data_IF_246348078506
#
_entry.id   IF_246348078506
#
_cell.length_a   1.000
_cell.length_b   1.000
_cell.length_c   1.000
_cell.angle_alpha   90.00
_cell.angle_beta   90.00
_cell.angle_gamma   90.00
#
_symmetry.space_group_name_H-M   'P 1'
#
loop_
_entity.id
_entity.type
_entity.pdbx_description
1 polymer ?
#
# COMPACT_ATOMS: atom_id res chain seq x y z
N UNK A 1 25.80 -4.95 23.95
CA UNK A 1 25.74 -4.86 22.24
C UNK A 1 24.73 -5.37 21.82
N UNK A 2 24.05 -4.32 20.90
CA UNK A 2 22.11 -4.35 20.85
C UNK A 2 22.81 -5.03 19.30
N UNK A 3 21.84 -6.45 19.04
CA UNK A 3 21.62 -6.53 17.79
C UNK A 3 20.39 -6.98 17.30
N UNK A 4 20.25 -6.00 15.85
CA UNK A 4 19.11 -5.95 15.56
C UNK A 4 18.89 -6.44 13.83
N UNK A 5 17.88 -6.84 13.49
CA UNK A 5 17.69 -7.48 12.43
C UNK A 5 16.50 -6.65 12.04
N UNK A 6 16.60 -6.16 10.19
CA UNK A 6 15.87 -5.44 9.40
C UNK A 6 15.18 -6.40 8.46
N UNK A 7 14.06 -6.45 8.15
CA UNK A 7 13.60 -6.51 7.16
C UNK A 7 12.38 -6.18 6.31
N UNK A 8 12.49 -6.31 4.85
CA UNK A 8 11.04 -5.69 4.16
C UNK A 8 10.51 -7.17 3.38
N UNK A 9 9.48 -7.14 3.42
CA UNK A 9 8.53 -7.59 3.17
C UNK A 9 6.80 -7.52 2.54
N UNK A 10 6.55 -8.26 1.37
CA UNK A 10 5.59 -7.59 0.62
C UNK A 10 5.80 -7.06 -0.54
N UNK A 11 4.63 -5.99 -1.12
CA UNK A 11 5.30 -5.10 -2.49
C UNK A 11 6.16 -4.13 -1.87
N UNK A 12 6.75 -3.31 -2.54
CA UNK A 12 7.72 -2.31 -2.18
C UNK A 12 6.92 -1.34 -2.35
N UNK A 13 7.84 -0.25 -2.33
CA UNK A 13 7.27 0.95 -2.29
C UNK A 13 8.32 2.23 -1.95
N UNK A 14 8.35 3.69 -2.56
CA UNK A 14 9.22 4.51 -2.75
C UNK A 14 10.34 4.68 -0.90
N UNK A 15 9.17 4.45 0.07
CA UNK A 15 9.91 5.08 1.14
C UNK A 15 10.37 4.39 2.01
N UNK A 16 10.80 2.85 1.75
CA UNK A 16 11.10 1.63 2.23
C UNK A 16 12.66 2.44 3.06
N UNK A 17 13.09 2.76 2.32
CA UNK A 17 14.80 2.99 2.41
C UNK A 17 14.94 4.14 3.51
N UNK A 18 14.01 5.19 3.29
CA UNK A 18 14.05 6.19 4.50
C UNK A 18 13.47 5.96 5.88
N UNK A 19 12.86 4.70 5.66
CA UNK A 19 12.43 4.13 7.02
C UNK A 19 13.58 3.53 7.81
N UNK A 20 14.42 2.40 7.21
CA UNK A 20 15.32 1.82 7.52
C UNK A 20 16.97 2.90 7.78
N UNK A 21 17.05 3.99 7.32
CA UNK A 21 17.73 5.24 7.60
C UNK A 21 17.23 5.54 8.52
N UNK A 22 16.26 5.81 9.11
CA UNK A 22 15.36 6.56 10.01
C UNK A 22 16.08 5.70 11.79
N UNK A 23 15.60 4.59 11.86
CA UNK A 23 16.45 3.39 12.13
C UNK A 23 17.49 3.23 13.09
N UNK A 24 18.37 3.40 12.08
CA UNK A 24 19.26 2.86 12.11
C UNK A 24 20.33 3.91 12.26
N UNK A 25 19.91 5.37 12.01
CA UNK A 25 20.86 6.79 12.53
C UNK A 25 20.08 6.99 13.80
N UNK A 26 19.40 6.57 14.27
CA UNK A 26 18.60 6.85 15.48
C UNK A 26 19.24 5.95 16.52
N UNK A 27 19.39 4.52 16.55
CA UNK A 27 19.88 3.26 17.40
C UNK A 27 21.77 4.39 17.12
N UNK A 28 22.20 4.45 16.27
CA UNK A 28 23.82 5.15 16.19
C UNK A 28 24.14 6.26 16.79
N UNK A 29 22.71 7.25 17.26
CA UNK A 29 22.84 8.53 17.97
C UNK A 29 22.59 7.93 19.11
N UNK A 30 21.96 7.44 19.86
CA UNK A 30 20.94 7.56 21.08
C UNK A 30 21.36 5.66 22.24
N UNK A 31 22.02 5.02 21.42
CA UNK A 31 22.64 4.29 22.09
C UNK A 31 24.01 4.04 22.63
N UNK A 32 24.10 3.38 23.79
CA UNK A 32 25.82 3.81 24.55
C UNK A 32 25.97 2.13 24.69
N UNK A 33 25.36 1.61 23.86
CA UNK A 33 26.43 0.24 23.40
C UNK A 33 26.14 -0.14 21.97
N UNK A 34 27.42 -0.89 21.70
CA UNK A 34 27.99 -1.03 20.32
C UNK A 34 26.90 -1.82 19.30
N UNK A 35 26.60 -1.61 18.41
CA UNK A 35 25.05 -1.93 17.86
C UNK A 35 25.42 -2.85 16.64
N UNK A 36 25.08 -3.79 16.36
CA UNK A 36 25.58 -4.96 15.00
C UNK A 36 24.23 -5.37 14.35
N UNK A 37 24.36 -4.83 13.03
CA UNK A 37 22.95 -4.62 11.93
C UNK A 37 22.92 -5.94 11.21
N UNK A 38 21.90 -6.79 10.97
CA UNK A 38 21.50 -7.70 10.30
C UNK A 38 20.56 -7.99 9.16
N UNK A 39 20.76 -6.90 8.38
CA UNK A 39 19.69 -6.91 7.01
C UNK A 39 19.40 -7.83 6.39
N UNK A 40 18.45 -8.54 6.64
CA UNK A 40 17.67 -9.80 5.88
C UNK A 40 17.15 -9.22 4.76
N UNK A 41 18.10 -10.37 3.29
CA UNK A 41 17.39 -10.30 1.82
C UNK A 41 16.47 -10.82 1.85
N UNK A 42 15.47 -10.17 0.66
CA UNK A 42 14.25 -10.75 0.19
C UNK A 42 13.44 -10.75 1.61
N UNK A 43 13.52 -10.40 2.27
CA UNK A 43 12.07 -10.44 3.45
C UNK A 43 12.39 -11.33 4.62
N UNK A 44 10.84 -12.10 5.03
CA UNK A 44 11.05 -13.03 5.52
C UNK A 44 11.75 -14.46 4.63
N UNK A 45 11.92 -14.59 3.33
CA UNK A 45 12.87 -15.93 2.79
C UNK A 45 13.88 -15.45 3.58
N UNK A 46 14.94 -14.21 3.69
CA UNK A 46 15.71 -14.13 4.22
C UNK A 46 16.31 -14.90 5.40
N UNK A 47 15.07 -14.36 6.74
CA UNK A 47 15.16 -15.09 7.98
C UNK A 47 14.78 -16.54 8.00
N UNK A 48 13.79 -17.21 6.77
CA UNK A 48 13.84 -18.82 7.06
C UNK A 48 15.22 -19.59 6.83
N UNK A 49 16.27 -18.64 5.44
CA UNK A 49 16.82 -19.12 5.19
C UNK A 49 18.19 -18.93 5.64
N UNK A 50 18.23 -18.13 6.90
CA UNK A 50 19.30 -17.25 7.23
C UNK A 50 20.19 -16.43 6.37
N UNK A 51 20.07 -15.93 5.19
CA UNK A 51 20.44 -14.75 4.32
C UNK A 51 19.87 -13.55 5.10
N UNK A 52 21.31 -12.72 4.85
CA UNK A 52 21.64 -11.99 5.63
C UNK A 52 22.76 -10.84 5.35
N UNK A 53 23.16 -9.77 5.41
CA UNK A 53 24.33 -9.35 5.14
C UNK A 53 24.31 -8.38 6.64
N UNK A 54 25.56 -8.22 6.86
CA UNK A 54 26.54 -7.29 8.41
C UNK A 54 26.27 -5.92 7.69
N UNK A 55 25.21 -5.18 8.12
CA UNK A 55 25.58 -3.61 7.39
C UNK A 55 26.25 -2.87 8.67
N UNK A 56 26.97 -1.62 7.54
CA UNK A 56 27.48 -0.94 8.63
C UNK A 56 26.88 0.50 8.53
N UNK A 57 27.18 1.60 9.18
CA UNK A 57 26.51 3.06 9.17
C UNK A 57 26.64 3.54 7.59
N UNK A 58 27.73 3.38 6.58
CA UNK A 58 27.87 3.60 5.76
C UNK A 58 26.55 3.14 4.43
N UNK A 59 25.98 1.71 4.59
CA UNK A 59 25.14 1.19 4.17
C UNK A 59 23.40 2.28 3.92
N UNK A 60 23.36 2.39 5.14
CA UNK A 60 22.32 3.69 5.19
C UNK A 60 22.34 5.18 4.60
N UNK A 61 24.06 5.30 4.31
CA UNK A 61 24.30 7.19 3.96
C UNK A 61 23.61 7.11 2.20
N UNK A 62 23.29 8.55 1.90
CA UNK A 62 22.46 8.48 1.00
C UNK A 62 21.05 7.96 0.58
N UNK A 63 20.47 6.92 0.96
CA UNK A 63 19.49 6.33 0.52
C UNK A 63 17.83 6.89 1.01
N UNK A 64 17.95 8.07 1.67
CA UNK A 64 16.73 8.63 1.92
C UNK A 64 15.31 9.23 0.42
N UNK A 65 15.95 8.92 0.13
CA UNK A 65 15.75 9.68 -1.58
C UNK A 65 15.38 8.46 -2.62
N UNK A 66 16.41 7.25 -1.94
CA UNK A 66 15.91 6.19 -3.03
C UNK A 66 14.77 5.21 -2.95
N UNK A 67 14.27 5.08 -3.44
CA UNK A 67 13.29 3.98 -4.03
C UNK A 67 13.16 2.69 -3.77
N UNK A 68 12.33 1.90 -3.67
CA UNK A 68 12.46 0.88 -3.48
C UNK A 68 12.96 0.46 -2.00
N UNK A 69 13.95 -1.22 -1.90
CA UNK A 69 14.08 -1.81 -0.82
C UNK A 69 15.85 -1.70 -1.12
N UNK A 70 17.45 -1.53 -0.34
CA UNK A 70 18.23 -2.33 -0.50
C UNK A 70 18.42 -3.34 -0.47
N UNK A 71 17.18 -4.07 0.72
CA UNK A 71 17.57 -5.63 1.30
C UNK A 71 16.96 -6.17 0.17
N UNK A 72 15.84 -6.02 -0.65
CA UNK A 72 14.91 -6.64 -1.90
C UNK A 72 13.75 -6.96 -0.56
N UNK A 73 12.91 -8.05 -1.38
CA UNK A 73 11.34 -7.73 -0.78
C UNK A 73 11.25 -8.87 -1.56
N UNK A 74 10.33 -9.92 -0.43
CA UNK A 74 9.56 -11.18 -1.05
C UNK A 74 8.42 -11.22 -0.26
N UNK A 75 7.01 -12.01 -1.44
CA UNK A 75 5.93 -12.10 -0.72
C UNK A 75 6.14 -13.45 -0.09
N UNK A 76 5.57 -13.92 1.41
CA UNK A 76 5.08 -15.07 1.73
C UNK A 76 4.11 -14.57 2.41
N UNK A 77 3.26 -15.43 2.01
CA UNK A 77 1.91 -15.60 1.89
C UNK A 77 1.54 -15.86 3.65
N UNK A 78 0.80 -15.28 4.31
CA UNK A 78 0.09 -15.58 5.83
C UNK A 78 -0.33 -17.14 5.67
N UNK A 79 -1.28 -17.36 4.85
CA UNK A 79 -2.20 -18.71 4.55
C UNK A 79 -1.12 -19.96 4.52
N UNK A 80 0.13 -19.58 3.73
CA UNK A 80 0.63 -20.34 4.15
C UNK A 80 2.09 -20.43 4.66
N UNK A 81 1.85 -20.24 5.85
CA UNK A 81 2.94 -19.57 6.96
C UNK A 81 3.30 -20.89 7.24
N UNK A 82 2.30 -21.70 8.00
CA UNK A 82 2.69 -22.87 8.67
C UNK A 82 2.46 -24.06 7.39
N UNK A 83 2.80 -24.18 6.05
CA UNK A 83 2.97 -24.91 4.96
C UNK A 83 4.61 -24.47 5.00
N UNK A 84 5.41 -26.31 5.30
CA UNK A 84 6.59 -26.22 4.50
C UNK A 84 7.12 -25.81 3.07
N UNK A 85 7.97 -24.89 3.31
CA UNK A 85 8.72 -25.06 1.82
C UNK A 85 8.67 -26.03 0.64
N UNK A 86 9.33 -25.95 -0.03
CA UNK A 86 9.24 -27.29 -1.19
C UNK A 86 10.52 -28.31 -0.99
N UNK A 87 11.74 -27.42 -0.15
CA UNK A 87 12.55 -27.95 0.40
C UNK A 87 12.10 -29.02 1.73
N UNK A 88 11.19 -28.80 2.46
CA UNK A 88 10.83 -29.00 3.52
C UNK A 88 10.60 -27.92 5.03
N UNK A 89 11.26 -26.95 4.34
CA UNK A 89 11.60 -26.14 5.69
C UNK A 89 10.58 -25.85 6.37
N UNK A 90 10.14 -25.77 7.57
CA UNK A 90 9.20 -25.34 8.08
C UNK A 90 9.70 -23.68 8.55
N UNK A 91 8.84 -22.89 8.38
CA UNK A 91 8.95 -21.61 8.33
C UNK A 91 9.11 -21.01 9.61
N UNK A 92 7.86 -20.95 9.77
CA UNK A 92 8.29 -20.53 11.43
C UNK A 92 9.38 -20.82 12.36
N UNK A 93 9.47 -22.20 12.63
CA UNK A 93 10.33 -22.68 13.11
C UNK A 93 11.70 -22.04 12.77
N UNK A 94 12.25 -21.72 11.78
CA UNK A 94 13.39 -21.61 11.00
C UNK A 94 13.51 -20.00 11.46
N UNK A 95 12.98 -19.30 10.78
CA UNK A 95 12.74 -18.05 11.65
C UNK A 95 13.18 -17.98 13.05
N UNK A 96 12.60 -18.30 13.99
CA UNK A 96 12.66 -18.55 15.45
C UNK A 96 14.28 -18.70 15.53
N UNK A 97 14.35 -19.94 15.05
CA UNK A 97 16.03 -20.62 15.04
C UNK A 97 17.13 -19.40 14.63
N UNK A 98 16.97 -19.25 13.33
CA UNK A 98 17.44 -17.86 13.01
C UNK A 98 17.48 -16.67 13.81
N UNK A 99 16.82 -16.21 14.31
CA UNK A 99 16.42 -14.89 15.24
C UNK A 99 17.29 -15.34 16.53
N UNK A 100 17.54 -16.76 17.39
CA UNK A 100 18.69 -16.99 18.64
C UNK A 100 19.61 -17.33 17.80
N UNK A 101 19.85 -17.78 16.84
CA UNK A 101 21.40 -18.13 16.28
C UNK A 101 21.73 -16.95 16.14
N UNK A 102 21.15 -15.85 15.88
CA UNK A 102 21.48 -14.40 15.19
C UNK A 102 21.96 -13.40 16.64
N UNK A 103 21.25 -14.04 17.89
CA UNK A 103 21.01 -13.35 19.48
C UNK A 103 20.70 -11.92 19.17
N UNK A 104 19.34 -12.10 18.05
CA UNK A 104 18.72 -10.88 18.01
C UNK A 104 18.51 -10.50 18.93
N UNK A 105 18.39 -8.86 19.61
CA UNK A 105 17.26 -8.69 20.71
C UNK A 105 15.64 -7.83 19.64
N UNK A 106 16.45 -7.27 18.87
CA UNK A 106 14.97 -7.10 18.26
C UNK A 106 14.90 -7.16 16.59
N UNK A 107 13.64 -7.53 16.16
CA UNK A 107 13.50 -7.54 14.60
C UNK A 107 12.68 -6.76 14.29
N UNK A 108 13.17 -5.48 13.22
CA UNK A 108 12.09 -4.66 12.66
C UNK A 108 11.85 -5.10 11.72
N UNK A 109 10.41 -5.06 11.32
CA UNK A 109 9.45 -5.83 10.31
C UNK A 109 8.64 -4.53 8.95
N UNK A 110 9.31 -4.33 8.19
CA UNK A 110 9.16 -3.10 7.27
C UNK A 110 8.10 -3.91 6.43
N UNK A 111 6.50 -3.94 6.36
CA UNK A 111 5.77 -4.39 5.48
C UNK A 111 4.29 -4.49 5.90
N UNK A 112 3.24 -4.35 5.13
CA UNK A 112 2.15 -4.59 4.78
C UNK A 112 1.40 -5.34 5.65
N UNK A 113 -0.57 -5.30 5.81
CA UNK A 113 -1.04 -6.03 6.69
C UNK A 113 -0.96 -7.55 6.54
N UNK A 114 -0.48 -8.34 5.39
CA UNK A 114 0.01 -9.64 5.27
C UNK A 114 1.20 -10.11 6.38
N UNK A 115 2.29 -9.30 6.23
CA UNK A 115 3.48 -9.27 7.11
C UNK A 115 3.11 -8.70 8.10
N UNK A 116 2.53 -7.89 8.76
CA UNK A 116 2.22 -7.35 10.20
C UNK A 116 1.71 -9.00 10.63
N UNK A 117 1.07 -9.72 10.44
CA UNK A 117 0.21 -11.20 10.88
C UNK A 117 1.42 -12.60 10.96
N UNK A 118 2.47 -12.16 10.29
CA UNK A 118 3.85 -13.08 10.29
C UNK A 118 4.68 -12.10 11.48
N UNK A 119 4.62 -10.90 11.49
CA UNK A 119 5.70 -10.43 12.46
C UNK A 119 4.60 -10.49 13.96
N UNK A 120 3.30 -10.86 14.08
CA UNK A 120 2.49 -11.09 15.47
C UNK A 120 2.43 -12.55 16.02
N UNK A 121 2.53 -13.11 14.83
CA UNK A 121 2.57 -15.02 14.94
C UNK A 121 4.40 -15.02 15.08
N UNK A 122 5.69 -14.36 15.32
CA UNK A 122 6.34 -14.19 15.65
C UNK A 122 6.54 -13.94 16.89
N UNK A 123 6.04 -12.85 17.41
CA UNK A 123 5.50 -12.09 18.64
C UNK A 123 4.98 -13.02 19.38
N UNK A 124 4.46 -14.30 19.05
CA UNK A 124 3.35 -15.28 19.60
C UNK A 124 4.25 -16.49 20.20
N UNK A 125 5.39 -16.46 19.23
CA UNK A 125 6.84 -17.15 19.06
C UNK A 125 8.12 -16.84 20.32
N UNK A 126 7.81 -15.91 20.98
CA UNK A 126 8.32 -14.96 22.06
C UNK A 126 9.80 -13.88 21.41
N UNK A 127 9.63 -13.82 20.32
CA UNK A 127 10.36 -13.00 19.31
C UNK A 127 9.91 -11.41 19.31
N UNK A 128 11.03 -10.45 20.22
CA UNK A 128 10.68 -9.05 19.53
C UNK A 128 11.34 -8.55 18.95
N UNK A 129 9.76 -8.24 18.22
CA UNK A 129 9.49 -7.70 16.92
C UNK A 129 8.72 -6.23 17.07
N UNK A 130 9.41 -5.20 16.15
CA UNK A 130 8.67 -3.90 15.80
C UNK A 130 7.88 -3.82 14.43
N UNK A 131 7.33 -3.86 14.04
CA UNK A 131 6.46 -3.33 12.54
C UNK A 131 6.36 -1.92 12.34
N UNK A 132 6.32 -1.79 11.20
CA UNK A 132 6.02 -0.41 10.40
C UNK A 132 5.31 -0.18 9.27
N UNK A 133 4.18 0.34 9.29
CA UNK A 133 3.11 0.69 8.13
C UNK A 133 3.56 0.87 6.50
N UNK A 134 3.98 -0.34 6.03
CA UNK A 134 4.26 -0.31 4.75
C UNK A 134 3.35 -0.45 3.76
N UNK A 135 2.93 0.27 3.00
CA UNK A 135 1.84 0.00 1.78
C UNK A 135 1.89 1.44 1.04
N UNK A 136 1.67 0.90 -0.06
CA UNK A 136 1.15 2.26 -0.84
C UNK A 136 -0.29 2.28 -0.69
N UNK A 137 -1.13 1.37 -0.75
CA UNK A 137 -2.76 1.28 -0.07
C UNK A 137 -3.49 2.21 0.58
N UNK A 138 -2.73 2.23 1.60
CA UNK A 138 -3.16 2.92 2.95
C UNK A 138 -4.19 1.81 3.73
N UNK A 139 -3.86 0.69 3.56
CA UNK A 139 -5.13 0.24 4.10
C UNK A 139 -4.79 -1.16 5.41
N UNK A 140 -3.68 -0.56 6.10
CA UNK A 140 -3.37 -0.82 7.30
C UNK A 140 -4.54 -0.61 8.63
N UNK A 141 -4.77 -1.29 9.47
CA UNK A 141 -6.19 -1.18 10.11
C UNK A 141 -4.69 -0.28 11.52
N UNK A 142 -5.15 1.02 12.47
CA UNK A 142 -5.02 1.18 13.67
C UNK A 142 -4.05 2.69 12.95
N UNK A 143 -3.95 2.88 11.70
CA UNK A 143 -2.82 4.27 11.98
C UNK A 143 -3.58 4.87 10.51
N UNK A 144 -3.32 6.38 10.45
CA UNK A 144 -3.98 7.39 9.52
C UNK A 144 -3.19 7.08 8.33
N UNK A 145 -1.80 7.00 8.31
CA UNK A 145 -0.74 7.02 7.59
C UNK A 145 -0.18 5.75 7.36
N UNK A 146 0.02 5.16 6.05
CA UNK A 146 1.09 4.37 5.49
C UNK A 146 2.31 4.74 4.53
N UNK A 147 3.31 4.46 4.78
CA UNK A 147 4.81 5.11 4.12
C UNK A 147 4.76 4.60 2.76
N UNK A 148 4.63 5.12 1.59
CA UNK A 148 4.22 4.63 0.19
C UNK A 148 2.90 5.72 -0.22
N UNK A 149 2.12 5.75 0.99
CA UNK A 149 1.16 6.13 0.43
C UNK A 149 0.95 7.75 -0.87
N UNK A 150 1.78 8.77 -0.36
CA UNK A 150 1.70 9.83 -0.66
C UNK A 150 2.41 9.76 -1.88
N UNK A 151 3.55 9.25 -1.91
CA UNK A 151 4.24 8.96 -3.21
C UNK A 151 3.45 8.54 -4.37
N UNK A 152 2.40 7.15 -3.99
CA UNK A 152 1.28 7.02 -4.81
C UNK A 152 0.15 7.32 -5.23
N UNK A 153 0.38 8.36 -4.32
CA UNK A 153 -1.01 9.46 -4.56
C UNK A 153 -0.42 10.44 -5.88
N UNK A 154 0.98 10.76 -5.73
CA UNK A 154 1.58 11.66 -6.34
C UNK A 154 1.69 11.40 -8.11
N UNK A 155 2.41 9.63 -7.92
CA UNK A 155 2.34 8.99 -9.16
C UNK A 155 1.30 9.03 -9.87
N UNK A 156 -0.36 8.51 -9.21
CA UNK A 156 -1.59 8.74 -10.01
C UNK A 156 -2.00 9.80 -10.69
N UNK A 157 -1.59 10.76 -9.60
CA UNK A 157 -2.55 12.28 -10.01
C UNK A 157 -1.48 13.19 -10.85
N UNK A 158 -0.12 12.80 -11.40
CA UNK A 158 0.66 12.83 -12.37
C UNK A 158 0.15 12.28 -13.36
N UNK A 159 -0.11 10.98 -13.45
CA UNK A 159 -1.04 10.30 -14.64
C UNK A 159 -2.26 11.17 -15.31
N UNK A 160 -3.34 11.38 -14.03
CA UNK A 160 -4.42 12.11 -14.07
C UNK A 160 -4.24 13.06 -15.00
N UNK A 161 -3.06 14.00 -14.75
CA UNK A 161 -3.05 15.18 -15.68
C UNK A 161 -2.55 15.39 -16.62
N UNK A 162 -1.94 14.42 -16.49
CA UNK A 162 -0.92 14.32 -18.27
C UNK A 162 -1.83 13.98 -19.17
N UNK A 163 -3.08 12.85 -18.73
CA UNK A 163 -4.07 12.65 -19.49
C UNK A 163 -5.20 13.55 -19.65
N UNK A 164 -5.73 14.69 -19.11
CA UNK A 164 -6.54 15.78 -19.25
C UNK A 164 -5.77 16.52 -20.57
N UNK A 165 -4.84 16.70 -20.47
CA UNK A 165 -4.27 17.73 -21.60
C UNK A 165 -4.66 17.17 -23.12
N UNK A 166 -4.71 15.66 -22.76
CA UNK A 166 -4.77 14.62 -24.47
C UNK A 166 -6.35 14.47 -24.42
N UNK A 167 -7.09 14.45 -23.61
CA UNK A 167 -8.78 13.93 -23.05
C UNK A 167 -9.12 15.62 -23.60
N UNK A 168 -8.91 16.25 -23.09
CA UNK A 168 -9.46 18.28 -23.70
C UNK A 168 -9.02 18.14 -25.44
N UNK A 169 -7.89 17.76 -25.47
CA UNK A 169 -7.94 18.21 -26.94
C UNK A 169 -8.76 17.02 -28.12
N UNK A 170 -9.14 16.15 -27.59
CA UNK A 170 -9.27 15.12 -28.60
C UNK A 170 -11.24 15.18 -28.01
N UNK A 171 -11.72 15.56 -27.15
CA UNK A 171 -13.37 15.61 -26.58
C UNK A 171 -13.87 14.20 -26.30
N UNK A 172 -11.97 12.97 -25.28
CA UNK A 172 -12.60 11.80 -25.40
C UNK A 172 -12.66 11.58 -23.67
N UNK A 173 -13.53 10.30 -23.44
CA UNK A 173 -13.50 9.55 -22.32
C UNK A 173 -12.20 9.05 -21.57
N UNK A 174 -11.44 9.56 -20.85
CA UNK A 174 -10.34 8.46 -20.20
C UNK A 174 -10.66 7.88 -18.73
N UNK A 175 -10.47 6.38 -19.07
CA UNK A 175 -10.64 5.15 -17.52
C UNK A 175 -9.29 4.81 -17.38
N UNK A 176 -8.85 5.44 -16.05
CA UNK A 176 -7.31 5.19 -15.23
C UNK A 176 -7.63 4.29 -14.68
N UNK A 177 -7.34 3.32 -14.77
CA UNK A 177 -6.96 2.75 -13.89
C UNK A 177 -5.89 3.10 -12.63
N UNK A 178 -6.71 2.89 -11.15
CA UNK A 178 -5.50 3.08 -10.42
C UNK A 178 -5.23 2.46 -8.85
N UNK A 179 -4.05 1.61 -8.69
CA UNK A 179 -3.81 0.78 -7.75
C UNK A 179 -4.75 0.67 -7.00
N UNK A 180 -4.82 0.01 -5.28
CA UNK A 180 -5.33 -0.02 -4.02
C UNK A 180 -5.77 -1.27 -3.40
N UNK A 181 -5.26 -2.38 -3.92
CA UNK A 181 -5.94 -3.48 -4.07
C UNK A 181 -7.32 -3.85 -3.70
N UNK A 182 -7.87 -3.75 -2.38
CA UNK A 182 -8.89 -3.62 -2.04
C UNK A 182 -10.13 -2.52 -1.24
N UNK A 183 -9.02 -1.80 -1.38
CA UNK A 183 -9.99 -0.69 -0.68
C UNK A 183 -9.05 0.72 -1.35
N UNK A 184 -10.01 1.48 -1.84
CA UNK A 184 -10.09 3.07 -2.34
C UNK A 184 -9.41 4.34 -2.00
N UNK A 185 -8.49 4.12 -1.58
CA UNK A 185 -7.75 5.24 -1.12
C UNK A 185 -6.51 6.28 -1.86
N UNK A 186 -5.80 5.41 -2.46
CA UNK A 186 -5.28 6.08 -3.97
C UNK A 186 -5.93 6.69 -5.01
N UNK A 187 -7.12 5.92 -5.22
CA UNK A 187 -7.81 6.45 -6.46
C UNK A 187 -8.61 7.75 -5.76
N UNK A 188 -9.44 7.52 -4.71
CA UNK A 188 -10.30 8.90 -3.84
C UNK A 188 -9.07 10.00 -4.23
N UNK A 189 -8.01 10.18 -3.29
CA UNK A 189 -7.24 11.07 -3.63
C UNK A 189 -6.61 11.64 -4.58
N UNK A 190 -6.25 10.70 -5.37
CA UNK A 190 -5.06 10.53 -6.78
C UNK A 190 -6.66 11.37 -7.79
N UNK A 191 -8.02 10.97 -7.53
CA UNK A 191 -9.54 11.30 -8.38
C UNK A 191 -9.53 12.52 -8.30
N UNK A 192 -9.57 12.41 -6.77
CA UNK A 192 -10.02 14.48 -6.20
C UNK A 192 -8.76 15.36 -6.71
N UNK A 193 -7.53 15.03 -6.48
CA UNK A 193 -6.21 16.12 -6.61
C UNK A 193 -6.39 15.97 -8.23
N UNK A 194 -6.34 15.10 -8.84
CA UNK A 194 -6.65 15.14 -10.37
C UNK A 194 -7.99 15.70 -10.94
N UNK A 195 -8.22 15.81 -10.55
CA UNK A 195 -9.96 16.47 -10.87
C UNK A 195 -10.53 15.55 -11.78
N UNK A 196 -10.45 14.53 -11.29
CA UNK A 196 -11.25 12.96 -12.10
C UNK A 196 -13.01 13.56 -11.66
N UNK A 197 -13.63 13.18 -13.00
CA UNK A 197 -15.61 13.23 -12.82
C UNK A 197 -15.53 12.58 -12.09
N UNK A 198 -15.66 11.10 -12.40
CA UNK A 198 -15.99 9.89 -11.55
C UNK A 198 -14.64 9.52 -11.04
N UNK A 199 -15.12 9.07 -9.63
CA UNK A 199 -14.34 7.87 -9.27
C UNK A 199 -14.65 6.73 -8.47
N UNK A 200 -14.50 5.29 -8.57
CA UNK A 200 -14.98 4.12 -8.87
C UNK A 200 -13.94 3.55 -8.08
N UNK A 201 -15.15 3.44 -6.68
CA UNK A 201 -13.98 2.52 -5.52
C UNK A 201 -14.46 1.37 -4.85
N UNK A 202 -14.08 0.00 -4.14
CA UNK A 202 -14.60 -1.08 -3.94
C UNK A 202 -15.33 -0.58 -2.76
N UNK A 203 -14.96 0.23 -1.92
CA UNK A 203 -16.05 0.54 -0.64
C UNK A 203 -17.70 1.02 -1.01
N UNK A 204 -17.89 1.86 -2.77
CA UNK A 204 -19.03 2.38 -3.15
C UNK A 204 -19.44 1.35 -4.15
N UNK A 205 -20.06 0.40 -4.21
CA UNK A 205 -20.40 -0.36 -5.63
C UNK A 205 -21.22 0.41 -6.32
N UNK A 206 -20.43 0.61 -7.85
CA UNK A 206 -21.18 1.51 -9.22
C UNK A 206 -22.20 0.88 -9.77
N UNK A 207 -23.16 1.71 -10.02
CA UNK A 207 -24.28 1.54 -11.10
C UNK A 207 -23.99 2.27 -12.26
N UNK A 208 -23.55 0.85 -13.46
CA UNK A 208 -23.14 1.45 -14.33
C UNK A 208 -24.11 2.82 -15.32
N UNK A 209 -25.24 2.63 -15.03
CA UNK A 209 -26.09 3.70 -15.52
C UNK A 209 -26.51 5.01 -15.52
N UNK A 210 -25.86 4.70 -14.20
CA UNK A 210 -25.53 6.27 -12.97
C UNK A 210 -24.05 6.61 -13.50
N UNK A 211 -22.87 6.37 -13.83
CA UNK A 211 -21.59 6.40 -14.68
C UNK A 211 -22.04 6.75 -15.79
N UNK A 212 -23.02 6.07 -16.82
CA UNK A 212 -23.30 6.57 -18.09
C UNK A 212 -24.26 8.67 -18.03
N UNK A 213 -24.97 8.33 -17.38
CA UNK A 213 -25.39 9.41 -16.84
C UNK A 213 -24.82 10.79 -16.46
N UNK A 214 -23.78 10.35 -15.66
CA UNK A 214 -23.12 11.67 -15.86
C UNK A 214 -21.82 12.08 -16.85
N UNK A 215 -21.76 11.06 -17.29
CA UNK A 215 -20.88 11.62 -18.90
C UNK A 215 -21.72 12.25 -19.32
N UNK A 216 -23.14 11.63 -19.81
CA UNK A 216 -24.06 12.26 -20.46
C UNK A 216 -24.12 13.54 -20.35
N UNK A 217 -24.61 14.00 -18.84
CA UNK A 217 -25.23 15.08 -18.55
C UNK A 217 -23.75 16.24 -18.65
N UNK A 218 -22.62 16.01 -18.63
CA UNK A 218 -21.63 16.44 -18.71
C UNK A 218 -21.22 16.83 -19.82
N UNK A 219 -21.99 16.07 -20.75
CA UNK A 219 -21.57 16.91 -22.63
C UNK A 219 -22.96 17.76 -22.43
N UNK A 220 -24.04 17.74 -22.08
CA UNK A 220 -25.03 18.60 -22.15
C UNK A 220 -24.77 19.69 -21.25
N UNK A 221 -24.08 19.71 -20.52
CA UNK A 221 -23.45 20.90 -19.97
C UNK A 221 -22.14 21.25 -20.37
N UNK A 222 -21.76 21.34 -21.90
CA UNK A 222 -20.86 21.05 -22.59
C UNK A 222 -19.41 20.98 -22.40
N UNK A 223 -19.12 19.92 -21.19
CA UNK A 223 -17.66 19.65 -21.41
C UNK A 223 -17.55 18.75 -22.23
N UNK A 224 -15.95 18.83 -22.79
CA UNK A 224 -15.92 17.95 -23.95
C UNK A 224 -15.41 16.62 -23.78
N UNK A 225 -14.57 16.31 -22.65
CA UNK A 225 -13.87 15.48 -22.28
C UNK A 225 -14.73 14.74 -20.83
N UNK A 226 -14.57 13.69 -20.41
CA UNK A 226 -14.93 12.77 -18.76
C UNK A 226 -13.31 12.30 -18.38
N UNK A 227 -13.10 12.42 -17.41
CA UNK A 227 -11.96 11.57 -16.69
C UNK A 227 -12.59 10.68 -15.83
N UNK A 228 -12.22 9.39 -15.70
CA UNK A 228 -12.89 8.12 -14.32
C UNK A 228 -11.52 7.52 -13.97
N UNK A 229 -11.96 7.91 -12.50
CA UNK A 229 -10.67 7.55 -11.74
C UNK A 229 -11.35 6.09 -11.52
N UNK A 230 -10.52 4.91 -11.18
CA UNK A 230 -11.18 3.77 -11.24
C UNK A 230 -10.09 2.85 -10.57
N UNK A 231 -10.27 2.57 -8.94
CA UNK A 231 -9.66 1.16 -8.08
C UNK A 231 -10.10 0.00 -9.18
N UNK A 232 -8.48 -0.61 -9.25
CA UNK A 232 -8.03 -1.92 -9.53
C UNK A 232 -9.41 -3.09 -9.15
N UNK A 233 -10.12 -2.42 -7.83
CA UNK A 233 -10.55 -3.17 -6.91
C UNK A 233 -11.94 -3.04 -7.05
N UNK A 234 -12.74 -1.81 -7.62
CA UNK A 234 -13.65 -1.21 -8.07
C UNK A 234 -15.33 -2.36 -8.05
N UNK A 235 -15.56 -1.63 -7.74
CA UNK A 235 -16.71 -3.77 -8.36
C UNK A 235 -18.25 -2.71 -8.51
N UNK A 236 -19.34 -3.45 -9.40
CA UNK A 236 -20.20 -3.05 -9.56
C UNK A 236 -21.61 -3.35 -8.42
N UNK A 237 -22.79 -2.65 -8.18
CA UNK A 237 -23.72 -3.20 -7.58
C UNK A 237 -24.23 -4.58 -8.49
N UNK A 238 -24.49 -5.04 -8.83
CA UNK A 238 -24.37 -6.38 -9.46
C UNK A 238 -23.10 -7.43 -9.28
N UNK A 239 -22.02 -7.00 -9.10
CA UNK A 239 -21.02 -7.78 -8.83
C UNK A 239 -20.98 -7.99 -7.10
N UNK A 240 -21.36 -6.94 -6.80
CA UNK A 240 -21.44 -6.65 -4.78
C UNK A 240 -22.50 -7.79 -4.31
N UNK A 241 -23.71 -8.11 -5.21
CA UNK A 241 -24.67 -9.09 -4.58
C UNK A 241 -24.32 -10.29 -4.78
N UNK A 242 -23.08 -10.91 -5.23
CA UNK A 242 -22.90 -12.21 -6.16
C UNK A 242 -22.48 -12.79 -4.47
N UNK A 243 -22.29 -14.11 -4.18
CA UNK A 243 -21.36 -14.47 -3.16
C UNK A 243 -20.20 -14.65 -3.72
N UNK A 244 -19.24 -14.79 -2.99
CA UNK A 244 -17.64 -15.20 -2.79
C UNK A 244 -17.17 -15.51 -3.65
N UNK A 245 -17.98 -16.98 -4.02
CA UNK A 245 -17.93 -18.36 -4.85
C UNK A 245 -18.28 -17.28 -6.50
N UNK A 246 -19.50 -17.11 -6.51
CA UNK A 246 -19.91 -16.58 -7.77
C UNK A 246 -18.89 -15.67 -8.24
N UNK A 247 -18.68 -14.60 -7.56
CA UNK A 247 -17.93 -13.61 -7.73
C UNK A 247 -16.34 -14.06 -8.31
N UNK A 248 -15.78 -14.93 -7.47
CA UNK A 248 -14.44 -15.43 -8.07
C UNK A 248 -15.06 -16.50 -9.63
N UNK A 249 -15.88 -17.15 -9.78
CA UNK A 249 -16.35 -17.57 -10.72
C UNK A 249 -15.97 -16.70 -11.71
N UNK A 250 -16.52 -15.94 -11.71
CA UNK A 250 -16.73 -14.76 -13.03
C UNK A 250 -15.78 -13.62 -13.10
N UNK A 251 -14.74 -13.70 -11.99
CA UNK A 251 -13.45 -12.98 -12.33
C UNK A 251 -12.66 -14.12 -13.14
N UNK A 252 -12.45 -15.43 -12.84
CA UNK A 252 -12.05 -16.31 -13.41
C UNK A 252 -12.52 -16.53 -14.88
N UNK A 253 -13.98 -16.24 -15.30
CA UNK A 253 -14.24 -16.10 -17.25
C UNK A 253 -14.18 -15.00 -17.50
N UNK A 254 -13.59 -13.56 -16.65
CA UNK A 254 -13.31 -12.47 -17.14
C UNK A 254 -11.77 -13.08 -18.44
N UNK A 255 -12.24 -12.65 -19.66
CA UNK A 255 -11.39 -12.42 -20.93
C UNK A 255 -10.73 -10.89 -21.10
N UNK A 256 -11.17 -9.71 -20.62
CA UNK A 256 -10.32 -8.98 -20.24
C UNK A 256 -9.29 -8.67 -19.40
N UNK A 257 -8.29 -8.14 -19.90
CA UNK A 257 -6.79 -7.99 -18.82
C UNK A 257 -7.15 -7.28 -17.13
N UNK A 258 -8.26 -6.09 -17.26
CA UNK A 258 -8.14 -5.74 -16.08
C UNK A 258 -10.50 -5.11 -16.21
N UNK A 259 -11.19 -4.81 -15.03
CA UNK A 259 -11.94 -4.16 -15.19
C UNK A 259 -12.33 -2.85 -16.18
N UNK A 260 -11.10 -1.92 -15.78
CA UNK A 260 -10.94 -0.69 -16.47
C UNK A 260 -11.05 -1.42 -18.35
N UNK A 261 -11.14 -2.08 -19.27
CA UNK A 261 -11.63 -2.26 -20.38
C UNK A 261 -12.91 -3.05 -20.38
N UNK A 262 -13.34 -3.39 -19.47
CA UNK A 262 -14.95 -3.62 -19.55
C UNK A 262 -16.24 -2.48 -19.12
N UNK A 263 -15.36 -1.47 -18.48
CA UNK A 263 -16.33 -0.10 -18.06
C UNK A 263 -16.12 0.66 -19.47
N UNK A 264 -14.18 0.89 -20.06
CA UNK A 264 -14.30 1.45 -21.08
C UNK A 264 -15.49 1.27 -22.31
N UNK A 265 -14.87 -0.01 -22.69
CA UNK A 265 -16.08 -1.09 -23.68
C UNK A 265 -17.83 -0.23 -23.48
N UNK A 266 -18.18 -0.57 -22.31
CA UNK A 266 -19.63 -0.19 -22.30
C UNK A 266 -19.97 1.21 -22.49
N UNK A 267 -19.34 2.17 -21.90
CA UNK A 267 -19.01 3.22 -22.11
C UNK A 267 -19.04 4.10 -23.42
N UNK A 268 -17.96 3.38 -24.23
CA UNK A 268 -18.08 3.97 -25.94
C UNK A 268 -19.58 3.23 -26.31
N UNK A 269 -19.94 2.43 -26.17
CA UNK A 269 -21.50 1.47 -26.75
C UNK A 269 -22.32 2.20 -26.18
N UNK A 270 -22.57 2.60 -25.22
CA UNK A 270 -23.50 3.44 -24.59
C UNK A 270 -23.69 4.81 -24.52
N UNK A 271 -22.71 5.74 -24.87
CA UNK A 271 -22.22 7.04 -25.26
C UNK A 271 -21.89 7.18 -26.59
N UNK A 272 -21.51 6.46 -27.35
CA UNK A 272 -20.97 6.84 -28.82
C UNK A 272 -19.90 7.66 -28.62
N UNK A 273 -18.88 7.36 -27.43
CA UNK A 273 -18.35 8.70 -27.33
C UNK A 273 -16.68 7.60 -27.69
N UNK A 274 -16.03 8.35 -28.07
CA UNK A 274 -14.16 7.35 -27.60
C UNK A 274 -13.87 7.35 -26.71
N UNK A 275 -13.43 6.18 -26.40
CA UNK A 275 -12.76 5.79 -24.88
C UNK A 275 -11.48 4.85 -24.81
N UNK A 276 -10.48 5.42 -24.07
CA UNK A 276 -9.44 5.17 -23.81
C UNK A 276 -9.38 4.80 -22.53
N UNK A 277 -8.19 4.05 -22.48
CA UNK A 277 -7.82 3.29 -21.15
C UNK A 277 -6.18 4.00 -20.83
N UNK A 278 -6.30 4.06 -19.70
CA UNK A 278 -4.89 4.62 -19.29
C UNK A 278 -4.61 3.53 -18.18
N UNK A 279 -3.13 2.83 -17.66
CA UNK A 279 -2.93 2.05 -16.49
C UNK A 279 -1.15 2.14 -16.47
N UNK A 280 -1.28 3.51 -15.17
CA UNK A 280 0.05 3.43 -14.66
C UNK A 280 0.59 1.99 -14.19
N UNK A 281 0.18 1.68 -13.91
CA UNK A 281 -0.15 -0.06 -12.79
C UNK A 281 1.53 0.37 -11.78
N UNK A 282 2.29 -0.83 -11.88
CA UNK A 282 3.65 -0.53 -11.40
C UNK A 282 4.64 0.75 -10.84
N UNK A 283 4.41 1.49 -11.43
CA UNK A 283 5.07 2.74 -11.97
C UNK A 283 4.27 3.91 -10.32
N UNK A 284 3.38 3.34 -10.16
CA UNK A 284 2.63 4.20 -8.64
C UNK A 284 3.63 3.68 -7.14
N UNK A 285 4.11 2.62 -7.22
CA UNK A 285 5.33 1.95 -6.73
C UNK A 285 6.62 2.14 -7.11
N UNK A 286 7.14 2.92 -7.78
CA UNK A 286 8.16 3.33 -8.30
C UNK A 286 8.51 5.06 -8.10
N UNK A 287 10.50 5.25 -8.58
CA UNK A 287 10.46 6.54 -8.50
C UNK A 287 11.27 6.73 -6.78
N UNK A 288 11.28 7.86 -6.78
CA UNK A 288 11.79 8.73 -5.36
C UNK A 288 10.45 9.04 -4.41
N UNK A 289 10.74 8.73 -3.20
CA UNK A 289 9.72 9.22 -2.31
C UNK A 289 9.37 10.75 -2.08
N UNK A 290 8.50 10.99 -1.98
CA UNK A 290 7.98 12.35 -2.22
C UNK A 290 8.17 13.33 -0.55
N UNK A 291 8.20 14.09 -0.18
CA UNK A 291 8.81 15.13 0.40
C UNK A 291 7.82 14.42 2.36
N UNK A 292 6.42 14.36 1.99
CA UNK A 292 5.69 13.18 3.26
C UNK A 292 5.94 12.14 3.77
N UNK A 293 6.26 11.48 2.41
CA UNK A 293 6.44 10.32 2.48
C UNK A 293 7.97 9.68 3.35
N UNK A 294 8.99 11.17 2.80
CA UNK A 294 10.45 11.06 3.63
C UNK A 294 10.43 11.09 5.23
N UNK A 295 9.47 11.83 5.10
CA UNK A 295 8.87 12.67 6.98
C UNK A 295 8.53 11.53 7.02
N UNK A 296 7.19 11.13 6.68
CA UNK A 296 6.84 10.05 7.87
C UNK A 296 7.14 8.77 7.91
N UNK A 297 7.97 8.11 7.16
CA UNK A 297 9.13 6.88 7.07
C UNK A 297 10.40 7.22 8.12
N UNK A 298 10.80 8.44 8.28
CA UNK A 298 11.78 8.41 8.70
C UNK A 298 11.42 8.93 10.58
N UNK A 299 10.11 9.04 10.68
CA UNK A 299 9.60 9.37 11.97
C UNK A 299 9.20 7.89 12.23
N UNK A 300 8.74 7.36 11.27
CA UNK A 300 8.45 5.49 11.95
C UNK A 300 9.44 4.71 12.47
N UNK A 301 10.71 5.28 11.98
CA UNK A 301 12.09 4.61 12.15
C UNK A 301 12.36 4.92 13.34
N UNK A 302 12.48 6.36 13.44
CA UNK A 302 12.64 7.17 14.23
C UNK A 302 12.35 6.60 16.46
N UNK A 303 10.91 6.61 16.03
CA UNK A 303 10.11 6.01 17.33
C UNK A 303 10.54 4.62 17.62
N UNK A 304 10.35 3.91 16.30
CA UNK A 304 11.12 2.50 16.27
C UNK A 304 12.33 2.32 16.78
N UNK A 305 13.30 3.04 17.19
CA UNK A 305 14.31 2.56 17.19
C UNK A 305 14.45 3.20 18.62
N UNK A 306 13.42 4.01 19.08
CA UNK A 306 13.53 4.54 20.31
C UNK A 306 12.44 3.44 21.08
N UNK A 307 11.92 3.50 20.90
CA UNK A 307 11.22 1.76 21.67
C UNK A 307 12.00 1.31 22.25
N UNK A 308 13.05 0.78 20.98
CA UNK A 308 13.49 -0.67 21.04
C UNK A 308 14.67 -0.34 22.04
N UNK A 309 15.48 0.92 22.12
CA UNK A 309 16.01 1.66 22.99
C UNK A 309 15.28 1.28 24.98
N UNK A 310 14.35 1.48 24.31
CA UNK A 310 12.81 1.45 25.90
C UNK A 310 13.03 0.08 26.02
N UNK A 311 13.23 -0.78 25.44
CA UNK A 311 12.67 -2.10 25.61
C UNK A 311 11.56 -2.60 25.45
N UNK A 312 10.85 -1.61 24.28
CA UNK A 312 9.37 -1.78 23.88
C UNK A 312 8.96 -2.62 22.99
N UNK A 313 8.25 -3.69 22.70
CA UNK A 313 8.04 -4.71 21.44
C UNK A 313 6.72 -5.18 21.49
N UNK A 314 6.53 -6.02 20.31
CA UNK A 314 5.53 -6.34 20.29
C UNK A 314 4.24 -5.53 19.70
N UNK A 315 4.86 -4.26 18.79
CA UNK A 315 3.80 -3.72 18.31
C UNK A 315 4.22 -2.64 16.97
N UNK A 316 3.37 -2.40 16.46
CA UNK A 316 3.03 -1.50 15.16
C UNK A 316 3.51 0.23 15.19
N UNK A 317 4.21 0.77 14.90
CA UNK A 317 4.19 2.01 14.57
C UNK A 317 2.81 2.48 13.97
N UNK A 318 2.48 3.81 14.65
CA UNK A 318 1.26 4.07 13.88
C UNK A 318 1.37 5.51 14.18
N UNK A 319 0.63 6.24 13.12
CA UNK A 319 0.22 7.82 13.40
C UNK A 319 -1.22 7.88 13.71
N UNK A 320 -2.35 8.51 14.88
CA UNK A 320 -3.09 8.66 15.53
C UNK A 320 -3.59 9.84 16.09
N UNK A 321 -4.16 10.89 15.82
CA UNK A 321 -4.48 12.23 15.71
C UNK A 321 -3.18 12.95 15.80
N UNK A 322 -2.02 13.20 14.69
CA UNK A 322 -1.01 13.44 14.32
C UNK A 322 -0.07 13.10 15.17
N UNK A 323 0.17 12.13 15.59
CA UNK A 323 0.91 11.89 16.40
C UNK A 323 1.26 10.43 16.66
N UNK A 324 2.80 10.03 16.81
CA UNK A 324 3.23 8.99 16.77
C UNK A 324 2.97 8.02 17.82
N UNK A 325 2.36 6.62 17.49
CA UNK A 325 1.87 5.66 18.86
C UNK A 325 2.48 4.61 18.45
N UNK A 326 2.47 4.03 19.68
CA UNK A 326 2.84 2.17 19.41
C UNK A 326 1.12 1.32 19.35
N UNK A 327 0.89 0.73 18.60
CA UNK A 327 -0.22 -0.55 18.09
C UNK A 327 0.21 -1.49 18.66
N UNK A 328 -0.64 -2.56 19.61
CA UNK A 328 -0.34 -3.62 19.60
C UNK A 328 -0.68 -4.34 18.57
N UNK A 329 0.41 -5.36 18.15
CA UNK A 329 0.26 -6.84 16.90
C UNK A 329 -0.79 -7.00 16.86
N UNK A 330 -1.22 -7.42 17.96
CA UNK A 330 -2.88 -8.50 18.26
C UNK A 330 -3.64 -7.43 17.88
N UNK A 331 -3.74 -6.21 18.26
CA UNK A 331 -4.85 -5.41 17.64
C UNK A 331 -4.88 -5.12 16.34
N UNK A 332 -3.87 -4.88 15.36
CA UNK A 332 -3.77 -4.58 14.08
C UNK A 332 -3.76 -5.92 12.88
N UNK A 333 -3.47 -6.83 13.39
CA UNK A 333 -2.89 -7.94 12.29
C UNK A 333 -4.28 -8.61 12.09
N UNK A 334 -4.47 -8.37 10.67
CA UNK A 334 -5.77 -9.31 10.05
C UNK A 334 -6.75 -8.08 9.43
N UNK A 335 -6.47 -6.67 10.20
CA UNK A 335 -7.46 -5.90 10.07
C UNK A 335 -7.01 -5.22 8.75
N UNK A 336 -7.86 -4.99 8.45
CA UNK A 336 -7.72 -3.85 6.97
C UNK A 336 -8.79 -2.11 7.34
N UNK A 337 -8.38 -1.46 7.33
CA UNK A 337 -8.47 0.10 6.96
C UNK A 337 -8.99 0.40 5.25
N UNK A 338 -10.17 0.80 5.17
CA UNK A 338 -11.68 1.02 4.15
C UNK A 338 -11.41 2.33 4.73
N UNK A 339 -12.22 3.13 3.05
CA UNK A 339 -12.77 4.31 2.55
C UNK A 339 -13.58 4.03 3.33
N UNK A 340 -14.11 5.25 4.31
CA UNK A 340 -15.54 5.22 4.74
C UNK A 340 -16.35 5.98 3.86
N UNK A 341 -17.66 5.51 3.33
CA UNK A 341 -18.63 6.19 2.13
C UNK A 341 -18.96 7.36 2.56
N UNK A 342 -19.03 7.68 4.23
CA UNK A 342 -19.84 8.96 4.74
C UNK A 342 -18.03 9.97 5.13
N UNK A 343 -17.11 9.59 5.03
CA UNK A 343 -16.19 10.56 5.33
C UNK A 343 -16.34 11.70 4.83
N UNK A 344 -15.64 12.93 5.21
CA UNK A 344 -15.89 13.96 4.61
C UNK A 344 -14.95 14.17 3.19
N UNK A 345 -13.86 13.92 2.92
CA UNK A 345 -13.63 13.68 1.35
C UNK A 345 -14.33 12.81 0.78
N UNK A 346 -15.28 11.92 1.05
CA UNK A 346 -16.75 11.15 0.12
C UNK A 346 -17.67 12.32 -0.20
N UNK A 347 -17.65 13.39 0.78
CA UNK A 347 -19.30 13.69 0.84
C UNK A 347 -18.41 15.00 0.01
N UNK A 348 -17.52 15.55 0.79
CA UNK A 348 -17.02 16.86 -0.23
C UNK A 348 -16.39 16.95 -2.09
N UNK A 349 -16.13 15.56 -2.49
CA UNK A 349 -16.06 15.33 -3.68
C UNK A 349 -17.48 15.06 -4.17
N UNK A 350 -18.37 14.47 -3.80
CA UNK A 350 -19.95 14.71 -3.56
C UNK A 350 -20.17 16.18 -4.46
N UNK A 351 -20.13 16.95 -3.40
CA UNK A 351 -20.49 18.40 -3.40
C UNK A 351 -20.02 19.22 -4.37
N UNK A 352 -18.53 18.95 -5.06
CA UNK A 352 -17.60 19.56 -6.32
C UNK A 352 -18.62 18.80 -7.62
N UNK A 353 -19.24 17.87 -7.29
CA UNK A 353 -20.20 16.89 -8.58
C UNK A 353 -19.34 15.80 -9.10
N UNK A 354 -18.63 15.23 -7.89
CA UNK A 354 -17.79 13.96 -8.35
C UNK A 354 -18.48 12.98 -8.28
N UNK A 355 -19.05 12.30 -9.48
CA UNK A 355 -19.50 11.16 -9.55
C UNK A 355 -18.99 9.20 -8.61
N UNK A 356 -19.77 8.75 -7.79
CA UNK A 356 -19.47 7.58 -7.43
C UNK A 356 -19.53 6.54 -8.10
N UNK A 357 -20.72 6.87 -9.17
CA UNK A 357 -21.02 5.60 -9.40
C UNK A 357 -22.70 5.21 -8.73
N UNK A 358 -22.84 5.71 -7.80
CA UNK A 358 -24.22 5.71 -6.42
C UNK A 358 -25.23 5.99 -6.57
N UNK A 359 -25.44 7.22 -7.46
CA UNK A 359 -26.52 7.97 -7.56
C UNK A 359 -27.02 8.05 -8.49
#
# INVERSE_FOLDING_TARGET
>A
MLRIGLLTSGGDCQALNATMRGIVKTLMTNSEEPIEIYGFEDGYQGLIYSRFRVMTPADFSGILTRGGTILGTSRTPFKRLDTPEADGVEKVPAMVHTYHKLQLDCLFMLGGNGSTKTANRLREEGLNVVAMPKTIDNDTWGTELTFGFTSAIDVATKCIDDIHTTASSHGRVFVIEIMGHKVGWIPLYAGVAGGADVILIPEIPYDMDNVIKTIEHRMETGSRFTIVAVAEGAISKEDAALSKKEYKKKLAERTSPSIVYDIAKEIEAKTGRETRVAIPGHTQRGGQPDAQDRIFATQCGVEAALGCLRGEFGYMIALRDGKMCHMPLEDVAGKLKFVDPQSDLVREAKALGISFGDE
#
